data_IF_282423007480
#
_entry.id   IF_282423007480
#
_cell.length_a   1.000
_cell.length_b   1.000
_cell.length_c   1.000
_cell.angle_alpha   90.00
_cell.angle_beta   90.00
_cell.angle_gamma   90.00
#
_symmetry.space_group_name_H-M   'P 1'
#
loop_
_entity.id
_entity.type
_entity.pdbx_description
1 polymer ?
#
# COMPACT_ATOMS: atom_id res chain seq x y z
N UNK A 1 4.81 -19.64 -2.04
CA UNK A 1 6.79 -18.81 -1.79
C UNK A 1 6.03 -17.46 -3.44
N UNK A 2 5.72 -16.88 -2.86
CA UNK A 2 4.94 -15.75 -4.20
C UNK A 2 6.30 -15.31 -4.46
N UNK A 3 6.87 -15.80 -5.97
CA UNK A 3 7.91 -15.22 -6.83
C UNK A 3 7.52 -13.53 -7.62
N UNK A 4 6.58 -12.98 -7.49
CA UNK A 4 6.32 -11.62 -7.88
C UNK A 4 6.92 -10.65 -6.78
N UNK A 5 7.08 -9.62 -6.78
CA UNK A 5 7.22 -8.37 -5.52
C UNK A 5 6.06 -8.32 -5.06
N UNK A 6 5.46 -7.70 -3.85
CA UNK A 6 4.29 -7.76 -3.32
C UNK A 6 4.36 -5.91 -3.20
N UNK A 7 2.94 -5.36 -3.09
CA UNK A 7 3.09 -4.41 -3.28
C UNK A 7 2.87 -3.46 -1.92
N UNK A 8 3.74 -2.06 -2.69
CA UNK A 8 4.58 -1.60 -1.56
C UNK A 8 5.66 -2.07 -0.62
N UNK A 9 5.82 -2.83 -1.41
CA UNK A 9 7.53 -3.98 -0.93
C UNK A 9 8.20 -3.10 -2.08
N UNK A 10 9.70 -2.62 -1.24
CA UNK A 10 10.29 -2.38 -2.43
C UNK A 10 11.53 -3.12 -3.37
N UNK A 11 12.16 -3.09 -4.16
CA UNK A 11 12.39 -3.51 -4.74
C UNK A 11 13.94 -4.81 -4.40
N UNK A 12 14.84 -3.71 -3.81
CA UNK A 12 15.76 -4.61 -2.49
C UNK A 12 15.40 -5.53 -1.76
N UNK A 13 14.37 -5.17 -0.84
CA UNK A 13 13.65 -5.97 0.05
C UNK A 13 12.76 -7.47 -0.92
N UNK A 14 12.61 -7.22 -2.25
CA UNK A 14 12.18 -8.42 -2.47
C UNK A 14 13.11 -9.04 -3.54
N UNK A 15 14.04 -8.45 -4.13
CA UNK A 15 15.82 -8.89 -4.47
C UNK A 15 16.12 -9.97 -3.24
N UNK A 16 16.04 -9.69 -2.09
CA UNK A 16 16.79 -10.53 -0.42
C UNK A 16 15.74 -11.60 -0.45
N UNK A 17 14.30 -11.42 -0.21
CA UNK A 17 13.51 -12.60 -0.86
C UNK A 17 13.70 -13.78 -1.49
N UNK A 18 13.54 -12.97 -2.69
CA UNK A 18 14.21 -13.89 -3.82
C UNK A 18 15.36 -14.81 -3.87
N UNK A 19 16.15 -14.10 -3.17
CA UNK A 19 18.08 -15.17 -2.68
C UNK A 19 17.92 -15.88 -1.93
N UNK A 20 16.71 -15.71 -1.11
CA UNK A 20 16.47 -16.84 0.30
C UNK A 20 15.73 -18.05 -0.20
N UNK A 21 14.66 -17.50 -1.33
CA UNK A 21 13.90 -18.72 -2.00
C UNK A 21 14.48 -19.52 -2.69
N UNK A 22 15.86 -19.01 -3.69
CA UNK A 22 16.70 -19.52 -4.68
C UNK A 22 17.86 -20.21 -3.41
N UNK A 23 17.95 -19.42 -2.15
CA UNK A 23 19.33 -20.91 -1.74
C UNK A 23 18.43 -21.61 -1.24
N UNK A 24 16.97 -21.82 -0.78
CA UNK A 24 16.50 -23.11 -0.03
C UNK A 24 16.35 -24.09 -1.65
N UNK A 25 15.97 -23.58 -3.01
CA UNK A 25 16.01 -24.51 -4.04
C UNK A 25 16.93 -24.95 -4.30
N UNK A 26 18.07 -24.12 -4.07
CA UNK A 26 20.01 -25.03 -4.58
C UNK A 26 20.43 -25.95 -3.48
N UNK A 27 19.76 -25.53 -2.21
CA UNK A 27 19.89 -26.62 -0.71
C UNK A 27 19.48 -28.01 -1.07
N UNK A 28 18.34 -27.62 -1.80
CA UNK A 28 17.16 -28.87 -2.20
C UNK A 28 17.21 -29.50 -3.26
N UNK A 29 18.89 -29.24 -4.47
CA UNK A 29 18.87 -29.74 -5.12
C UNK A 29 17.72 -28.97 -6.68
N UNK A 30 17.02 -28.53 -6.67
CA UNK A 30 16.18 -27.97 -7.44
C UNK A 30 16.23 -26.61 -8.08
N UNK A 31 18.04 -26.12 -7.75
CA UNK A 31 18.65 -24.81 -8.69
C UNK A 31 19.86 -25.25 -8.87
N UNK A 32 21.01 -25.02 -9.85
CA UNK A 32 22.05 -25.37 -10.14
C UNK A 32 22.87 -23.98 -9.43
N UNK A 33 23.51 -24.10 -7.82
CA UNK A 33 23.90 -22.31 -7.79
C UNK A 33 24.81 -21.85 -8.68
N UNK A 34 25.58 -22.34 -9.60
CA UNK A 34 26.26 -21.43 -10.66
C UNK A 34 25.85 -20.79 -11.12
N UNK A 35 24.39 -21.25 -11.24
CA UNK A 35 23.31 -20.63 -12.10
C UNK A 35 22.67 -19.35 -11.33
N UNK A 36 22.93 -19.66 -10.05
CA UNK A 36 22.02 -18.86 -8.89
C UNK A 36 21.51 -16.86 -9.55
N UNK A 37 23.01 -16.73 -9.96
CA UNK A 37 22.62 -14.68 -10.02
C UNK A 37 21.62 -14.97 -11.50
N UNK A 38 21.82 -15.54 -12.10
CA UNK A 38 21.06 -15.59 -13.81
C UNK A 38 19.52 -15.93 -13.63
N UNK A 39 19.49 -16.62 -12.41
CA UNK A 39 17.92 -17.38 -12.20
C UNK A 39 17.15 -15.65 -11.24
N UNK A 40 17.98 -15.36 -10.00
CA UNK A 40 17.97 -13.87 -9.61
C UNK A 40 17.51 -13.03 -10.53
N UNK A 41 18.51 -12.40 -11.39
CA UNK A 41 18.28 -11.49 -12.55
C UNK A 41 17.04 -11.71 -13.27
N UNK A 42 17.16 -13.16 -13.84
CA UNK A 42 16.02 -12.84 -14.80
C UNK A 42 14.17 -13.12 -14.10
N UNK A 43 14.08 -13.80 -12.64
CA UNK A 43 12.82 -13.28 -12.23
C UNK A 43 13.20 -11.37 -11.43
N UNK A 44 14.03 -11.35 -11.50
CA UNK A 44 13.63 -9.77 -11.78
C UNK A 44 13.00 -8.85 -12.28
N UNK A 45 13.60 -9.12 -13.16
CA UNK A 45 13.26 -8.84 -14.58
C UNK A 45 11.70 -9.03 -15.00
N UNK A 46 11.49 -10.16 -14.69
CA UNK A 46 9.82 -10.50 -14.33
C UNK A 46 9.18 -10.01 -13.76
N UNK A 47 9.25 -9.75 -12.00
CA UNK A 47 8.75 -10.20 -11.13
C UNK A 47 8.84 -8.70 -10.50
N UNK A 48 9.85 -7.96 -10.73
CA UNK A 48 9.35 -6.22 -9.94
C UNK A 48 8.67 -5.33 -10.81
N UNK A 49 7.76 -4.64 -10.42
CA UNK A 49 6.97 -4.02 -10.52
C UNK A 49 7.58 -2.17 -11.30
N UNK A 50 8.81 -2.09 -10.54
CA UNK A 50 9.33 -0.78 -10.06
C UNK A 50 9.77 -0.57 -12.27
N UNK A 51 9.63 0.69 -11.97
CA UNK A 51 10.64 1.57 -13.07
C UNK A 51 12.08 1.14 -13.19
N UNK A 52 12.59 0.46 -12.48
CA UNK A 52 13.66 0.63 -12.31
C UNK A 52 14.62 -0.99 -13.52
N UNK A 53 13.47 -1.53 -13.68
CA UNK A 53 13.97 -2.48 -14.78
C UNK A 53 14.37 -1.89 -16.09
N UNK A 54 14.20 -0.40 -16.83
CA UNK A 54 14.40 0.41 -17.78
C UNK A 54 15.94 1.34 -17.40
N UNK A 55 15.54 1.84 -16.50
CA UNK A 55 16.32 2.93 -15.30
C UNK A 55 18.12 1.93 -15.33
N UNK A 56 18.51 0.23 -15.14
CA UNK A 56 19.43 -0.25 -14.44
C UNK A 56 19.21 -1.35 -16.05
N UNK A 57 18.79 -1.06 -17.20
CA UNK A 57 18.79 -2.19 -18.65
C UNK A 57 19.23 -3.13 -17.33
N UNK A 58 18.28 -4.39 -16.71
CA UNK A 58 18.58 -5.22 -16.23
C UNK A 58 18.77 -6.55 -17.13
N UNK A 59 17.44 -5.75 -17.99
CA UNK A 59 17.62 -7.51 -19.50
C UNK A 59 18.55 -7.20 -20.08
N UNK A 60 19.38 -6.26 -20.37
CA UNK A 60 20.61 -6.72 -21.31
C UNK A 60 21.94 -7.20 -20.20
N UNK A 61 21.61 -6.90 -19.31
CA UNK A 61 22.61 -7.70 -18.02
C UNK A 61 22.35 -8.93 -17.88
N UNK A 62 21.40 -10.19 -19.20
CA UNK A 62 20.86 -11.40 -18.23
C UNK A 62 21.87 -12.19 -19.12
N UNK A 63 22.99 -11.85 -20.49
CA UNK A 63 24.04 -12.55 -21.05
C UNK A 63 25.16 -12.83 -19.35
N UNK A 64 25.52 -11.77 -18.80
CA UNK A 64 26.74 -11.41 -17.82
C UNK A 64 26.04 -10.74 -16.96
N UNK A 65 25.22 -11.49 -16.22
CA UNK A 65 24.58 -10.95 -14.91
C UNK A 65 25.34 -11.13 -13.74
N UNK A 66 25.50 -10.02 -13.38
CA UNK A 66 26.11 -8.65 -11.87
C UNK A 66 26.11 -10.12 -10.07
N UNK A 67 26.82 -10.12 -9.87
CA UNK A 67 26.79 -10.61 -8.57
C UNK A 67 25.72 -10.06 -7.23
N UNK A 68 24.99 -11.02 -6.91
CA UNK A 68 23.93 -10.92 -5.74
C UNK A 68 23.96 -9.64 -5.22
N UNK A 69 25.30 -9.04 -4.74
CA UNK A 69 25.97 -7.74 -3.93
C UNK A 69 25.63 -6.59 -4.86
N UNK A 70 26.49 -6.75 -6.27
CA UNK A 70 26.30 -5.94 -7.02
C UNK A 70 25.31 -5.33 -7.46
N UNK A 71 24.24 -6.43 -7.75
CA UNK A 71 23.00 -6.10 -8.49
C UNK A 71 22.26 -5.37 -6.89
N UNK A 72 22.21 -5.90 -5.94
CA UNK A 72 21.60 -5.13 -4.88
C UNK A 72 21.99 -3.56 -4.56
N UNK A 73 23.54 -3.11 -4.93
CA UNK A 73 23.86 -2.01 -4.90
C UNK A 73 22.90 -1.69 -6.36
N UNK A 74 23.03 -1.41 -7.34
CA UNK A 74 22.64 -1.29 -8.44
C UNK A 74 21.38 -0.70 -8.00
N UNK A 75 20.67 -1.33 -7.44
CA UNK A 75 19.00 -1.30 -6.89
C UNK A 75 18.96 -0.57 -5.94
N UNK A 76 19.54 -0.64 -4.77
CA UNK A 76 19.40 0.45 -3.77
C UNK A 76 19.80 2.22 -4.37
N UNK A 77 20.61 2.35 -5.28
CA UNK A 77 21.36 3.22 -5.59
C UNK A 77 20.12 3.89 -6.18
N UNK A 78 19.32 3.25 -6.98
CA UNK A 78 18.59 3.86 -7.55
C UNK A 78 17.08 4.23 -7.16
N UNK A 79 16.72 3.04 -6.03
CA UNK A 79 15.95 3.14 -5.48
C UNK A 79 16.26 4.73 -4.23
N UNK A 80 17.58 4.83 -4.09
CA UNK A 80 17.47 6.20 -3.51
C UNK A 80 17.87 7.36 -4.35
N UNK A 81 17.90 7.15 -5.52
CA UNK A 81 17.96 8.34 -6.82
C UNK A 81 16.45 8.68 -7.23
N UNK A 82 15.68 7.60 -7.03
CA UNK A 82 14.31 8.07 -7.13
C UNK A 82 13.73 8.62 -6.13
N UNK A 83 13.84 7.78 -4.53
CA UNK A 83 13.67 8.77 -3.30
C UNK A 83 13.60 9.74 -3.27
N UNK A 84 15.03 10.51 -3.65
CA UNK A 84 15.50 11.71 -3.84
C UNK A 84 14.98 12.91 -4.89
N UNK A 85 14.44 12.36 -5.88
CA UNK A 85 13.66 12.86 -7.00
C UNK A 85 12.19 13.14 -6.73
N UNK A 86 11.48 12.16 -6.36
CA UNK A 86 10.03 12.11 -5.59
C UNK A 86 9.97 13.14 -4.25
N UNK A 87 10.76 13.25 -3.57
CA UNK A 87 11.17 14.05 -2.41
C UNK A 87 11.24 15.53 -2.95
N UNK A 88 12.33 15.69 -3.86
CA UNK A 88 12.31 17.12 -4.73
C UNK A 88 10.98 17.60 -4.99
N UNK A 89 10.54 16.73 -5.84
CA UNK A 89 9.20 16.88 -6.79
C UNK A 89 7.91 17.17 -5.75
N UNK A 90 7.95 16.25 -4.73
CA UNK A 90 7.41 16.78 -3.73
C UNK A 90 7.04 18.01 -2.96
N UNK A 91 8.96 18.68 -2.78
CA UNK A 91 9.39 20.10 -2.04
C UNK A 91 8.61 21.42 -3.16
N UNK A 92 8.94 20.90 -4.77
CA UNK A 92 8.52 21.95 -5.26
C UNK A 92 7.32 21.97 -5.99
N UNK A 93 7.01 21.16 -6.42
CA UNK A 93 5.89 20.74 -7.40
C UNK A 93 4.40 20.60 -6.20
N UNK A 94 4.40 20.47 -4.76
CA UNK A 94 3.33 20.66 -4.41
C UNK A 94 3.39 21.62 -3.18
N UNK A 95 4.01 22.86 -2.89
CA UNK A 95 3.72 23.49 -2.30
C UNK A 95 2.89 24.56 -3.44
N UNK A 96 2.18 24.16 -4.05
CA UNK A 96 1.29 25.25 -5.06
C UNK A 96 0.09 25.36 -4.54
N UNK A 97 -0.36 24.04 -3.95
CA UNK A 97 -1.99 24.07 -3.40
C UNK A 97 -1.77 24.36 -1.91
N UNK A 98 -0.81 25.05 -0.96
CA UNK A 98 -0.81 25.75 0.18
C UNK A 98 -0.60 26.81 0.22
N UNK A 99 -1.42 28.12 -0.53
CA UNK A 99 -1.45 29.61 -0.04
C UNK A 99 -2.81 30.19 -0.62
N UNK A 100 -4.08 29.49 -0.93
CA UNK A 100 -5.50 29.97 -1.46
C UNK A 100 -6.16 29.86 0.12
N UNK A 101 -6.16 30.22 1.65
CA UNK A 101 -7.18 30.28 2.42
C UNK A 101 -6.30 31.20 3.35
N UNK A 102 -5.89 32.26 3.32
CA UNK A 102 -6.12 33.53 3.83
C UNK A 102 -5.76 35.24 2.90
N UNK A 103 -6.77 36.03 3.78
CA UNK A 103 -6.59 36.98 2.94
C UNK A 103 -7.83 37.65 2.05
N UNK A 104 -8.85 38.15 2.60
CA UNK A 104 -9.91 38.41 2.68
C UNK A 104 -10.63 39.61 1.15
N UNK A 105 -11.27 39.47 0.58
CA UNK A 105 -12.33 40.77 -0.38
C UNK A 105 -12.31 40.64 -1.58
N UNK A 106 -13.46 40.72 -1.93
CA UNK A 106 -14.31 41.50 -2.97
C UNK A 106 -13.72 42.25 -4.27
N UNK A 107 -13.57 40.91 -5.41
CA UNK A 107 -14.09 41.74 -6.79
C UNK A 107 -13.83 40.49 -7.87
N UNK A 108 -14.90 40.87 -8.95
CA UNK A 108 -15.63 39.97 -9.63
C UNK A 108 -14.38 39.51 -10.94
N UNK A 109 -13.93 38.27 -10.97
CA UNK A 109 -13.06 38.17 -12.08
C UNK A 109 -13.45 37.15 -12.37
N UNK A 110 -13.98 36.47 -14.04
CA UNK A 110 -14.39 35.09 -14.09
C UNK A 110 -13.99 34.16 -13.52
N UNK A 111 -14.72 32.92 -13.40
CA UNK A 111 -14.37 31.97 -13.44
C UNK A 111 -13.67 30.38 -14.86
N UNK A 112 -12.27 30.92 -14.81
CA UNK A 112 -11.80 29.45 -15.73
C UNK A 112 -12.33 28.14 -15.35
N UNK A 113 -13.25 27.63 -16.03
CA UNK A 113 -13.73 26.29 -15.82
C UNK A 113 -13.28 25.22 -15.77
N UNK A 114 -12.98 24.49 -14.23
CA UNK A 114 -12.00 23.90 -13.64
C UNK A 114 -12.58 22.67 -14.35
N UNK A 115 -12.09 21.30 -15.46
CA UNK A 115 -12.53 20.75 -15.60
C UNK A 115 -13.72 19.38 -14.86
N UNK A 116 -13.07 19.15 -13.40
CA UNK A 116 -13.74 18.66 -12.61
C UNK A 116 -15.26 19.56 -11.82
N UNK A 117 -15.39 21.00 -11.89
CA UNK A 117 -16.75 21.46 -11.54
C UNK A 117 -17.56 20.68 -12.66
N UNK A 118 -17.12 21.48 -13.82
CA UNK A 118 -17.98 21.05 -15.44
C UNK A 118 -18.45 19.31 -15.10
N UNK A 119 -17.45 18.47 -14.84
CA UNK A 119 -17.91 17.11 -14.75
C UNK A 119 -18.51 16.92 -13.69
N UNK A 120 -18.43 17.51 -12.50
CA UNK A 120 -19.47 17.47 -11.41
C UNK A 120 -21.47 17.96 -12.07
N UNK A 121 -21.02 19.17 -12.36
CA UNK A 121 -22.50 20.02 -13.73
C UNK A 121 -22.69 18.87 -14.63
N UNK A 122 -22.71 18.09 -14.94
CA UNK A 122 -22.38 16.91 -16.30
C UNK A 122 -23.51 16.32 -15.35
N UNK A 123 -23.37 15.48 -14.25
CA UNK A 123 -23.74 14.15 -13.53
C UNK A 123 -24.74 14.97 -12.85
N UNK A 124 -25.10 15.46 -12.08
CA UNK A 124 -26.11 16.81 -11.90
C UNK A 124 -27.03 16.92 -12.79
N UNK A 125 -26.64 17.45 -14.27
CA UNK A 125 -27.58 17.06 -15.27
C UNK A 125 -28.27 15.76 -15.42
N UNK A 126 -27.41 14.64 -15.65
CA UNK A 126 -27.70 13.69 -15.69
C UNK A 126 -28.75 12.81 -14.92
N UNK A 127 -28.10 13.13 -13.68
CA UNK A 127 -29.12 13.12 -12.67
C UNK A 127 -30.47 13.32 -12.58
N UNK A 128 -30.52 14.87 -13.02
CA UNK A 128 -31.91 15.60 -13.12
C UNK A 128 -32.30 15.06 -14.03
N UNK A 129 -32.14 14.49 -15.65
CA UNK A 129 -32.74 14.10 -16.29
C UNK A 129 -33.54 12.68 -16.37
N UNK A 130 -32.59 11.51 -15.93
CA UNK A 130 -32.97 10.42 -14.87
C UNK A 130 -34.09 10.51 -14.07
N UNK A 131 -34.24 11.95 -12.97
CA UNK A 131 -35.61 11.75 -12.31
C UNK A 131 -36.72 12.66 -12.97
N UNK A 132 -36.63 13.15 -14.60
CA UNK A 132 -37.79 13.47 -15.07
C UNK A 132 -38.47 12.57 -15.74
N UNK A 133 -37.64 11.46 -16.51
CA UNK A 133 -38.41 10.08 -17.56
C UNK A 133 -38.58 9.03 -16.44
N UNK A 134 -38.02 8.98 -15.05
CA UNK A 134 -38.59 8.24 -14.25
C UNK A 134 -40.18 8.64 -13.30
N UNK A 135 -40.38 10.40 -14.00
CA UNK A 135 -41.69 10.54 -13.26
C UNK A 135 -43.19 9.71 -14.36
N UNK A 136 -43.79 9.33 -13.41
CA UNK A 136 -45.12 8.76 -14.31
C UNK A 136 -45.76 10.11 -14.63
N UNK A 137 -45.57 9.85 -15.84
CA UNK A 137 -47.10 10.78 -16.76
C UNK A 137 -48.35 10.54 -16.54
N UNK A 138 -49.07 11.00 -15.66
CA UNK A 138 -50.07 11.16 -15.52
C UNK A 138 -51.27 11.44 -17.00
N UNK A 139 -51.70 10.93 -17.36
CA UNK A 139 -52.97 10.89 -18.71
C UNK A 139 -53.90 12.70 -18.37
N UNK A 140 -54.00 13.37 -19.34
CA UNK A 140 -55.06 14.54 -18.88
C UNK A 140 -56.70 14.21 -19.94
N UNK A 141 -57.65 13.69 -19.40
CA UNK A 141 -58.70 13.16 -19.93
C UNK A 141 -59.70 14.66 -18.96
N UNK A 142 -60.74 14.64 -19.49
CA UNK A 142 -61.76 16.34 -18.72
C UNK A 142 -62.87 15.00 -18.28
N UNK A 143 -63.39 16.02 -17.22
CA UNK A 143 -64.25 15.99 -16.73
C UNK A 143 -65.56 14.90 -16.16
N UNK A 144 -65.46 14.67 -14.76
CA UNK A 144 -67.36 14.37 -14.36
C UNK A 144 -68.01 14.73 -13.01
N UNK A 145 -69.04 14.75 -12.39
CA UNK A 145 -69.18 15.31 -11.40
C UNK A 145 -69.62 14.26 -10.36
N UNK A 146 -69.37 14.81 -9.01
CA UNK A 146 -70.01 13.95 -7.64
C UNK A 146 -69.58 13.11 -6.88
N UNK A 147 -69.25 13.35 -5.95
CA UNK A 147 -69.63 12.12 -4.56
C UNK A 147 -68.49 10.93 -4.04
N UNK A 148 -67.98 11.69 -3.26
CA UNK A 148 -67.84 10.72 -2.01
C UNK A 148 -66.84 9.44 -1.64
N UNK A 149 -65.72 9.84 -1.35
CA UNK A 149 -64.61 8.28 -0.86
C UNK A 149 -63.47 8.76 -0.70
N UNK A 150 -63.68 8.86 1.44
CA UNK A 150 -61.98 8.68 2.23
C UNK A 150 -61.38 9.75 2.30
N UNK A 151 -61.24 10.43 3.00
CA UNK A 151 -60.25 11.15 4.11
C UNK A 151 -58.96 10.38 4.05
N UNK A 152 -57.87 10.56 3.29
CA UNK A 152 -56.25 10.00 4.13
C UNK A 152 -55.68 10.69 4.21
N UNK A 153 -56.20 11.52 5.95
CA UNK A 153 -54.99 12.06 6.84
C UNK A 153 -53.61 11.13 6.48
N UNK A 154 -52.72 11.89 6.73
CA UNK A 154 -51.16 11.92 7.34
C UNK A 154 -50.65 13.48 7.60
N UNK A 155 -50.67 13.79 8.09
CA UNK A 155 -49.68 15.01 8.88
C UNK A 155 -48.80 15.32 9.32
N UNK A 156 -47.99 15.97 8.23
CA UNK A 156 -46.45 16.44 8.52
C UNK A 156 -46.14 16.63 10.46
N UNK A 157 -45.07 15.56 10.55
CA UNK A 157 -44.43 16.39 12.16
C UNK A 157 -42.87 16.07 11.60
N UNK A 158 -42.35 17.60 12.24
CA UNK A 158 -41.26 17.86 12.15
C UNK A 158 -40.99 17.36 13.73
N UNK A 159 -39.35 16.48 13.80
CA UNK A 159 -39.39 16.87 14.96
C UNK A 159 -37.37 16.72 14.62
N UNK A 160 -37.04 17.84 15.63
CA UNK A 160 -35.54 17.85 15.70
C UNK A 160 -35.62 17.47 17.11
N UNK A 161 -34.25 16.68 17.96
CA UNK A 161 -34.08 16.27 18.94
C UNK A 161 -32.75 16.05 19.91
N UNK A 162 -32.25 16.92 20.65
CA UNK A 162 -30.88 16.69 21.14
C UNK A 162 -30.28 15.18 21.61
N UNK A 163 -28.77 15.83 21.29
CA UNK A 163 -27.89 14.60 22.35
C UNK A 163 -27.56 15.34 23.09
N UNK A 164 -27.34 14.88 24.96
CA UNK A 164 -26.14 15.26 25.16
C UNK A 164 -25.14 14.17 26.01
N UNK A 165 -23.92 14.61 25.49
CA UNK A 165 -22.46 14.51 26.06
C UNK A 165 -22.65 14.00 27.42
N UNK A 166 -21.31 13.01 27.97
CA UNK A 166 -20.41 12.78 28.84
C UNK A 166 -20.01 12.23 30.09
N UNK A 167 -18.71 11.69 30.32
CA UNK A 167 -18.28 11.62 31.84
C UNK A 167 -18.00 10.30 32.35
N UNK A 168 -17.68 9.77 33.13
CA UNK A 168 -16.20 9.20 32.86
C UNK A 168 -15.62 7.96 33.67
N UNK A 169 -14.32 7.76 33.94
CA UNK A 169 -14.05 6.04 34.40
C UNK A 169 -14.00 6.27 36.10
N UNK A 170 -13.94 4.69 36.84
CA UNK A 170 -13.00 4.61 37.04
C UNK A 170 -12.20 3.50 36.94
N UNK A 171 -10.90 2.69 37.44
CA UNK A 171 -10.28 1.78 37.24
C UNK A 171 -9.97 0.61 38.16
N UNK A 172 -9.38 -0.69 38.28
CA UNK A 172 -8.86 -1.69 39.07
C UNK A 172 -9.46 -2.87 39.32
N UNK A 173 -9.60 -3.81 39.45
CA UNK A 173 -7.83 -4.32 39.44
C UNK A 173 -8.52 -5.67 39.60
N UNK A 174 -7.11 -6.69 39.30
CA UNK A 174 -7.00 -7.97 39.44
C UNK A 174 -7.95 -9.41 39.11
N UNK A 175 -7.38 -10.26 38.66
CA UNK A 175 -8.04 -11.63 38.39
C UNK A 175 -7.33 -12.65 37.57
N UNK A 176 -6.85 -13.64 38.36
CA UNK A 176 -5.65 -14.33 38.17
C UNK A 176 -6.69 -15.59 37.29
N UNK A 177 -6.55 -15.97 35.87
CA UNK A 177 -6.48 -17.54 35.24
C UNK A 177 -5.59 -17.77 34.53
N UNK A 178 -4.36 -18.35 34.42
CA UNK A 178 -3.41 -19.13 34.03
C UNK A 178 -3.79 -20.59 33.22
N UNK A 179 -3.64 -20.99 32.27
CA UNK A 179 -3.96 -22.41 31.64
C UNK A 179 -2.58 -22.28 30.51
N UNK A 180 -1.63 -22.88 30.16
CA UNK A 180 -1.27 -23.88 29.39
C UNK A 180 -0.47 -23.34 27.91
N UNK A 181 0.62 -23.48 27.98
CA UNK A 181 1.73 -24.41 27.23
C UNK A 181 3.03 -24.57 27.63
N UNK A 182 3.88 -25.39 27.69
CA UNK A 182 4.89 -26.40 27.60
C UNK A 182 6.35 -25.56 28.04
N UNK A 183 6.58 -26.33 29.09
CA UNK A 183 8.21 -26.77 29.00
C UNK A 183 8.13 -27.46 27.99
N UNK A 184 9.74 -26.84 27.35
CA UNK A 184 10.59 -27.74 26.36
C UNK A 184 11.72 -27.65 27.23
N UNK A 185 12.10 -28.59 27.70
CA UNK A 185 13.41 -28.82 28.83
C UNK A 185 14.61 -28.68 27.31
N UNK A 186 15.42 -27.31 27.89
CA UNK A 186 16.88 -26.98 27.57
C UNK A 186 17.59 -28.48 27.94
N UNK A 187 18.82 -29.23 27.13
CA UNK A 187 19.94 -29.91 26.88
C UNK A 187 21.06 -28.92 27.32
N UNK A 188 21.51 -28.68 28.49
CA UNK A 188 22.41 -28.48 28.41
C UNK A 188 23.70 -30.01 27.93
N UNK A 189 24.52 -29.50 26.90
CA UNK A 189 25.60 -30.47 26.50
C UNK A 189 26.51 -29.60 26.57
N UNK A 190 27.30 -30.13 27.56
CA UNK A 190 28.62 -29.37 28.15
C UNK A 190 30.10 -29.84 26.70
N UNK A 191 30.42 -29.48 26.42
CA UNK A 191 31.43 -29.58 25.71
C UNK A 191 32.71 -29.23 26.12
N UNK A 192 33.11 -29.91 27.01
CA UNK A 192 34.48 -30.15 27.49
C UNK A 192 35.36 -30.06 26.27
N UNK A 193 36.06 -28.86 26.00
CA UNK A 193 37.52 -28.84 24.57
C UNK A 193 38.73 -28.97 25.64
N UNK A 194 39.09 -29.50 26.20
CA UNK A 194 40.52 -30.24 27.20
C UNK A 194 41.62 -29.30 25.71
N UNK A 195 42.00 -27.99 26.46
CA UNK A 195 43.90 -27.90 25.94
C UNK A 195 44.45 -28.82 25.67
N UNK A 196 45.18 -29.03 24.82
CA UNK A 196 46.77 -29.27 25.13
C UNK A 196 47.66 -28.07 24.43
N UNK A 197 48.02 -27.54 25.38
CA UNK A 197 49.49 -27.00 24.64
C UNK A 197 50.86 -27.78 24.50
N UNK A 198 51.36 -27.02 22.81
CA UNK A 198 52.36 -27.86 22.60
C UNK A 198 53.28 -26.63 22.40
N UNK A 199 54.13 -26.23 22.83
CA UNK A 199 55.59 -25.64 22.95
C UNK A 199 56.63 -26.26 21.68
N UNK A 200 56.99 -25.75 20.89
CA UNK A 200 58.52 -25.46 20.23
C UNK A 200 58.23 -25.15 18.77
N UNK A 201 59.04 -24.18 18.48
CA UNK A 201 60.31 -23.79 18.46
C UNK A 201 61.14 -24.56 17.10
N UNK A 202 61.99 -23.91 15.92
CA UNK A 202 63.47 -23.64 15.74
C UNK A 202 62.35 -23.95 13.95
N UNK A 203 62.99 -23.08 12.80
CA UNK A 203 64.02 -22.58 12.61
C UNK A 203 64.94 -23.45 11.06
N UNK A 204 65.10 -22.43 9.79
CA UNK A 204 65.84 -23.30 8.90
C UNK A 204 64.57 -23.01 7.97
N UNK A 205 64.58 -22.51 6.75
CA UNK A 205 66.14 -22.11 5.65
C UNK A 205 65.58 -20.69 5.31
#
# INVERSE_FOLDING_TARGET
>A
MNTLQDPGEKASTYLCRLQAALNLAVKRGGAAAEKANRHILKQCCHGCWNTLLSDLYLEEKKSHPPAFSELLLLIRTEEDRQAAKATRMKKHLGSHQQRAMASSHSASFQPESNPLTELKQQVVSLQSQFTMLIRPRRPKGTLSIHQVGQHLNLTLEHQAGNLPTQRQAPSRDLGIVSTVARMVKSPQLAVTIQTPLLSMKKEIN
#
